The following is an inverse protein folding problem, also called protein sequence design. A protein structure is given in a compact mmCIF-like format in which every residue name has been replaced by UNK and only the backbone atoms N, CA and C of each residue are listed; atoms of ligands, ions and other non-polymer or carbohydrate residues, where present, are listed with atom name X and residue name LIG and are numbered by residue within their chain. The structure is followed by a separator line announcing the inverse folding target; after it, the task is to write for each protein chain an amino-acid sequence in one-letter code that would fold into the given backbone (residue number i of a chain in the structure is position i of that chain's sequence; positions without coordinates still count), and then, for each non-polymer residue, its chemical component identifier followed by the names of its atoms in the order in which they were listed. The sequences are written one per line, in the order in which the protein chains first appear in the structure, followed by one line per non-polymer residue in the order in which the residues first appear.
data_IF_410702648157
#
_entry.id   IF_410702648157
#
_cell.length_a   1.000
_cell.length_b   1.000
_cell.length_c   1.000
_cell.angle_alpha   90.00
_cell.angle_beta   90.00
_cell.angle_gamma   90.00
#
_symmetry.space_group_name_H-M   'P 1'
#
loop_
_entity.id
_entity.type
_entity.pdbx_description
1 polymer ?
#
# COMPACT_ATOMS: atom_id res chain seq x y z
N UNK A 1 19.35 -3.08 16.58
CA UNK A 1 17.65 -2.57 16.78
C UNK A 1 18.41 -1.51 18.11
N UNK A 2 17.51 -0.17 17.34
CA UNK A 2 17.52 1.41 18.13
C UNK A 2 16.77 1.44 19.49
N UNK A 3 17.16 1.92 20.35
CA UNK A 3 16.45 1.39 21.74
C UNK A 3 15.36 3.11 21.60
N UNK A 4 14.22 2.33 21.99
CA UNK A 4 12.82 3.56 22.01
C UNK A 4 12.83 3.88 23.67
N UNK A 5 13.27 3.13 24.53
CA UNK A 5 13.10 3.77 25.89
C UNK A 5 13.53 5.22 26.29
N UNK A 6 12.04 5.99 26.79
CA UNK A 6 12.25 7.10 27.02
C UNK A 6 12.23 7.99 25.79
N UNK A 7 11.67 7.70 24.30
CA UNK A 7 11.95 8.24 23.26
C UNK A 7 9.93 8.50 22.86
N UNK A 8 10.56 9.59 21.75
CA UNK A 8 9.09 10.17 21.31
C UNK A 8 9.41 9.62 19.68
N UNK A 9 8.39 8.72 19.48
CA UNK A 9 8.62 8.18 18.42
C UNK A 9 7.33 8.38 17.57
N UNK A 10 7.73 8.48 15.93
CA UNK A 10 6.83 8.87 14.66
C UNK A 10 6.92 7.42 14.14
N UNK A 11 6.05 6.65 14.03
CA UNK A 11 5.65 5.27 13.10
C UNK A 11 5.36 6.14 11.69
N UNK A 12 5.73 5.46 10.48
CA UNK A 12 6.02 6.59 9.44
C UNK A 12 5.26 5.21 8.02
N UNK A 13 4.01 4.97 8.11
CA UNK A 13 4.13 3.98 6.60
C UNK A 13 3.45 4.79 5.75
N UNK A 14 2.73 4.39 4.66
CA UNK A 14 2.07 4.25 2.95
C UNK A 14 0.83 4.70 3.29
N UNK A 15 -0.17 3.88 3.58
CA UNK A 15 -1.27 3.38 3.97
C UNK A 15 -2.22 2.83 5.57
N UNK A 16 -2.52 3.68 5.65
CA UNK A 16 -3.34 2.76 7.23
C UNK A 16 -4.87 2.07 6.47
N UNK A 17 -5.10 1.23 5.96
CA UNK A 17 -6.13 0.54 5.48
C UNK A 17 -6.35 -0.10 6.58
N UNK A 18 -6.65 -1.93 6.87
CA UNK A 18 -7.37 -2.07 8.49
C UNK A 18 -6.97 -1.27 9.57
N UNK A 19 -5.85 -1.19 9.58
CA UNK A 19 -4.62 -0.35 10.70
C UNK A 19 -4.50 -1.37 12.09
N UNK A 20 -4.57 -2.83 11.47
CA UNK A 20 -4.44 -4.05 11.91
C UNK A 20 -2.82 -3.76 12.16
N UNK A 21 -1.61 -3.94 11.62
CA UNK A 21 -0.23 -3.41 11.49
C UNK A 21 0.31 -2.49 12.38
N UNK A 22 -0.54 -1.16 12.19
CA UNK A 22 0.10 0.10 13.12
C UNK A 22 -0.54 -0.06 14.19
N UNK A 23 -1.73 -1.05 14.83
CA UNK A 23 -1.72 -1.43 15.90
C UNK A 23 -0.89 -2.04 17.04
N UNK A 24 -0.53 -3.18 15.83
CA UNK A 24 0.28 -4.26 16.60
C UNK A 24 1.80 -3.43 17.36
N UNK A 25 2.54 -2.61 15.55
CA UNK A 25 3.37 -1.51 16.34
C UNK A 25 3.50 -0.74 17.17
N UNK A 26 2.66 0.29 16.99
CA UNK A 26 2.20 1.30 18.06
C UNK A 26 2.31 0.82 19.33
N UNK A 27 1.41 -0.63 19.84
CA UNK A 27 1.06 -0.79 21.06
C UNK A 27 2.93 -1.43 21.65
N UNK A 28 3.71 -2.47 20.02
CA UNK A 28 5.00 -2.97 20.91
C UNK A 28 5.75 -1.48 21.10
N UNK A 29 5.84 -0.93 20.47
CA UNK A 29 6.64 0.57 20.40
C UNK A 29 6.64 1.31 22.17
N UNK A 30 5.37 1.07 22.58
CA UNK A 30 5.04 1.31 23.97
C UNK A 30 5.65 0.63 25.21
N UNK A 31 5.23 -1.14 24.68
CA UNK A 31 5.68 -1.46 25.68
C UNK A 31 7.17 -1.86 26.07
N UNK A 32 7.91 -1.46 24.86
CA UNK A 32 9.32 -0.72 25.10
C UNK A 32 9.57 0.48 25.84
N UNK A 33 8.42 0.82 26.24
CA UNK A 33 8.84 2.30 26.77
C UNK A 33 9.03 4.02 26.15
N UNK A 34 8.33 4.22 24.83
CA UNK A 34 8.49 4.99 24.66
C UNK A 34 7.41 6.22 25.49
N UNK A 35 8.31 7.35 25.56
CA UNK A 35 7.23 8.32 26.48
C UNK A 35 5.50 8.75 25.67
N UNK A 36 5.76 8.56 23.66
CA UNK A 36 4.86 9.20 22.95
C UNK A 36 4.93 8.34 21.67
N UNK A 37 4.08 7.78 21.48
CA UNK A 37 4.31 7.72 20.05
C UNK A 37 3.00 7.93 18.76
N UNK A 38 3.63 8.41 17.68
CA UNK A 38 2.57 8.83 16.97
C UNK A 38 2.72 8.57 15.41
N UNK A 39 1.21 8.47 14.67
CA UNK A 39 1.33 7.86 13.23
C UNK A 39 1.22 8.73 12.12
N UNK A 40 2.16 9.02 11.07
CA UNK A 40 1.90 9.16 10.13
C UNK A 40 1.98 8.27 8.93
N UNK A 41 0.82 8.55 8.71
CA UNK A 41 0.13 8.04 7.05
C UNK A 41 0.51 9.00 5.88
N UNK A 42 0.31 8.48 4.46
CA UNK A 42 -0.09 9.30 3.52
C UNK A 42 -1.29 9.54 3.43
N UNK A 43 -2.22 8.19 3.38
CA UNK A 43 -3.64 7.84 3.30
C UNK A 43 -3.81 7.35 4.48
N UNK A 44 -5.56 6.69 4.96
CA UNK A 44 -6.20 6.06 5.83
C UNK A 44 -7.13 6.17 5.05
N UNK A 45 -8.00 5.07 5.56
CA UNK A 45 -9.13 3.92 4.75
C UNK A 45 -10.41 4.44 6.21
N UNK A 46 -11.72 5.11 5.92
CA UNK A 46 -12.53 5.47 7.01
C UNK A 46 -12.87 4.26 7.64
N UNK A 47 -12.26 2.88 7.17
CA UNK A 47 -12.89 1.90 7.98
C UNK A 47 -11.50 1.14 9.19
N UNK A 48 -10.59 2.11 8.95
CA UNK A 48 -9.26 1.63 9.30
C UNK A 48 -9.43 1.77 11.01
N UNK A 49 -9.26 0.76 12.09
CA UNK A 49 -9.26 0.67 13.21
C UNK A 49 -8.46 1.97 13.58
N UNK A 50 -7.29 2.27 13.20
CA UNK A 50 -6.35 3.35 13.76
C UNK A 50 -6.50 4.11 13.14
N UNK A 51 -6.91 5.89 13.47
CA UNK A 51 -6.77 6.63 12.77
C UNK A 51 -5.70 7.61 12.86
N UNK A 52 -4.33 7.46 12.21
CA UNK A 52 -3.32 8.32 11.83
C UNK A 52 -3.16 9.66 12.71
N UNK A 53 -2.23 10.43 13.64
CA UNK A 53 -2.08 11.40 14.13
C UNK A 53 -2.14 12.27 13.09
N UNK A 54 -1.01 12.04 11.86
CA UNK A 54 -0.99 13.32 10.55
C UNK A 54 -1.28 12.19 9.52
N UNK A 55 -1.72 12.84 8.89
CA UNK A 55 -2.05 12.13 7.18
C UNK A 55 -2.28 13.46 5.96
N UNK A 56 -2.10 13.06 4.90
CA UNK A 56 -2.71 14.14 3.84
C UNK A 56 -4.13 13.86 3.46
N UNK A 57 -4.60 12.70 3.10
CA UNK A 57 -5.76 12.53 3.10
C UNK A 57 -6.81 11.17 3.36
N UNK A 58 -8.01 11.25 3.88
CA UNK A 58 -8.74 10.04 3.92
C UNK A 58 -9.19 9.64 2.11
N UNK A 59 -9.49 8.56 1.90
CA UNK A 59 -9.99 7.92 0.86
C UNK A 59 -10.85 6.33 0.75
N UNK A 60 -11.67 6.15 0.24
CA UNK A 60 -11.84 4.82 -0.25
C UNK A 60 -11.16 3.83 -1.18
N UNK A 61 -11.18 5.04 -1.88
CA UNK A 61 -9.99 4.29 -3.46
C UNK A 61 -8.92 3.44 -3.36
N UNK A 62 -8.99 2.54 -3.93
CA UNK A 62 -7.74 1.55 -4.01
C UNK A 62 -6.91 2.58 -4.33
N UNK A 63 -5.14 2.46 -4.00
CA UNK A 63 -4.16 3.11 -3.66
C UNK A 63 -3.51 2.34 -5.05
N UNK A 64 -2.52 2.92 -5.53
CA UNK A 64 -1.08 2.12 -6.58
C UNK A 64 -0.40 3.14 -5.51
N UNK A 65 0.45 3.18 -5.35
CA UNK A 65 1.65 3.55 -5.23
C UNK A 65 2.89 3.22 -6.15
N UNK A 66 3.85 4.07 -6.08
CA UNK A 66 5.01 3.74 -7.62
C UNK A 66 5.84 2.49 -7.55
N UNK A 67 5.84 2.57 -6.11
CA UNK A 67 6.65 0.82 -5.32
C UNK A 67 6.07 -0.69 -5.37
N UNK A 68 4.67 -0.28 -5.58
CA UNK A 68 4.13 -1.54 -6.01
C UNK A 68 3.55 -1.77 -6.81
N UNK A 69 3.83 -1.31 -7.68
CA UNK A 69 2.91 -1.06 -9.26
C UNK A 69 2.56 -2.47 -10.19
N UNK A 70 3.62 -3.28 -9.87
CA UNK A 70 4.14 -4.50 -10.22
C UNK A 70 2.62 -5.34 -9.59
N UNK A 71 3.59 -5.36 -7.96
CA UNK A 71 2.02 -6.58 -7.59
C UNK A 71 0.33 -5.75 -7.75
N UNK A 72 0.11 -4.53 -7.75
CA UNK A 72 -0.80 -4.15 -8.18
C UNK A 72 -1.48 -4.91 -9.76
N UNK A 73 -0.19 -4.29 -10.26
CA UNK A 73 -0.71 -5.76 -11.60
C UNK A 73 -0.92 -6.78 -11.92
N UNK A 74 -0.25 -7.50 -11.10
CA UNK A 74 -0.43 -8.86 -10.94
C UNK A 74 -1.88 -9.44 -10.25
N UNK A 75 -2.20 -8.47 -9.27
CA UNK A 75 -3.17 -8.52 -8.51
C UNK A 75 -4.71 -8.40 -9.47
N UNK A 76 -4.64 -7.46 -10.13
CA UNK A 76 -5.55 -6.76 -11.02
C UNK A 76 -5.68 -8.42 -11.90
N UNK A 77 -4.44 -8.72 -12.50
CA UNK A 77 -4.29 -9.82 -14.03
C UNK A 77 -5.40 -11.26 -13.21
N UNK A 78 -4.25 -11.10 -11.44
CA UNK A 78 -5.11 -12.57 -11.02
C UNK A 78 -6.66 -12.45 -10.98
N UNK A 79 -7.57 -11.52 -10.54
CA UNK A 79 -8.51 -10.93 -10.81
C UNK A 79 -9.28 -11.36 -11.79
N UNK A 80 -8.68 -10.50 -12.61
CA UNK A 80 -9.66 -10.75 -14.05
C UNK A 80 -9.27 -11.91 -15.10
N UNK A 81 -8.38 -12.42 -14.62
CA UNK A 81 -8.11 -13.91 -15.27
C UNK A 81 -9.23 -14.98 -15.41
N UNK A 82 -9.81 -15.06 -13.64
CA UNK A 82 -10.62 -15.48 -13.06
C UNK A 82 -12.11 -15.17 -14.36
N UNK A 83 -12.19 -14.28 -14.85
CA UNK A 83 -13.78 -13.70 -15.74
C UNK A 83 -12.82 -14.11 -16.96
N UNK A 84 -12.21 -14.55 -17.78
CA UNK A 84 -11.70 -14.39 -18.86
C UNK A 84 -11.48 -13.13 -19.30
N UNK A 85 -10.93 -12.38 -18.75
CA UNK A 85 -10.00 -10.87 -18.96
C UNK A 85 -8.57 -11.06 -19.60
N UNK A 86 -7.94 -10.12 -20.20
CA UNK A 86 -6.75 -10.07 -20.77
C UNK A 86 -5.63 -9.08 -20.26
N UNK A 87 -4.23 -9.17 -20.94
CA UNK A 87 -3.59 -7.82 -20.27
C UNK A 87 -4.11 -6.85 -20.66
N UNK A 88 -5.13 -6.63 -21.97
CA UNK A 88 -5.32 -5.22 -22.68
C UNK A 88 -5.76 -4.62 -21.15
N UNK A 89 -6.89 -5.54 -20.47
CA UNK A 89 -7.75 -4.87 -19.36
C UNK A 89 -6.66 -4.30 -18.36
N UNK A 90 -5.64 -5.60 -17.70
CA UNK A 90 -4.40 -4.79 -16.82
C UNK A 90 -4.07 -3.45 -17.53
N UNK A 91 -3.55 -3.29 -18.51
CA UNK A 91 -3.32 -2.13 -18.92
C UNK A 91 -4.06 -0.54 -19.30
N UNK A 92 -5.30 -0.95 -19.18
CA UNK A 92 -6.45 0.01 -19.46
C UNK A 92 -6.73 0.70 -18.34
N UNK A 93 -6.38 -0.45 -16.50
CA UNK A 93 -6.87 -0.34 -15.41
C UNK A 93 -5.75 0.32 -15.06
N UNK A 94 -4.50 0.18 -14.95
CA UNK A 94 -3.23 0.68 -14.72
C UNK A 94 -3.33 2.00 -14.98
N UNK A 95 -3.47 2.51 -16.67
CA UNK A 95 -3.25 4.07 -17.05
C UNK A 95 -4.42 5.01 -16.66
N UNK A 96 -5.71 4.34 -16.42
CA UNK A 96 -7.21 4.95 -15.84
C UNK A 96 -6.63 5.55 -14.58
N UNK A 97 -6.19 4.16 -13.32
CA UNK A 97 -5.63 5.17 -12.14
C UNK A 97 -4.40 5.50 -12.23
N UNK A 98 -4.23 5.95 -12.86
CA UNK A 98 -2.68 6.99 -13.58
C UNK A 98 -1.41 6.59 -13.69
N UNK A 99 -1.10 5.98 -13.90
CA UNK A 99 0.27 5.16 -14.40
C UNK A 99 0.57 5.30 -15.46
N UNK A 100 1.87 5.82 -15.66
CA UNK A 100 2.49 6.34 -16.84
C UNK A 100 2.51 5.09 -18.17
N UNK A 101 1.86 5.59 -19.40
CA UNK A 101 1.73 4.36 -20.18
C UNK A 101 2.71 3.51 -20.66
N UNK A 102 4.63 4.51 -20.15
CA UNK A 102 5.77 3.98 -20.25
C UNK A 102 6.17 2.77 -19.54
N UNK A 103 5.84 3.02 -18.15
CA UNK A 103 5.81 1.67 -17.24
C UNK A 103 4.72 0.99 -16.90
N UNK A 104 3.72 0.62 -17.51
CA UNK A 104 2.41 0.05 -17.44
C UNK A 104 2.80 -1.16 -18.98
N UNK A 105 3.36 -0.51 -19.78
CA UNK A 105 3.97 -1.22 -20.91
C UNK A 105 5.30 -2.23 -20.57
N UNK A 106 6.04 -1.78 -19.87
CA UNK A 106 7.46 -1.84 -19.29
C UNK A 106 6.89 -3.56 -18.54
N UNK A 107 5.80 -3.29 -17.64
CA UNK A 107 5.37 -4.32 -17.36
C UNK A 107 4.69 -5.62 -17.53
N UNK A 108 3.77 -5.25 -18.40
CA UNK A 108 3.40 -6.54 -19.21
C UNK A 108 4.15 -6.96 -19.75
N UNK A 109 5.48 -6.33 -20.61
CA UNK A 109 6.30 -7.05 -21.45
C UNK A 109 7.23 -8.16 -20.02
N UNK A 110 7.50 -8.03 -18.61
CA UNK A 110 7.78 -8.51 -17.75
C UNK A 110 7.16 -9.75 -17.85
N UNK A 111 5.55 -9.57 -17.48
CA UNK A 111 4.41 -10.52 -17.24
C UNK A 111 4.49 -11.82 -18.48
N UNK A 112 4.81 -11.61 -19.57
CA UNK A 112 4.95 -12.09 -20.98
C UNK A 112 5.73 -12.84 -21.02
N UNK A 113 7.20 -12.29 -20.56
CA UNK A 113 8.49 -12.75 -20.38
C UNK A 113 8.25 -14.25 -19.43
N UNK A 114 7.84 -14.02 -18.35
CA UNK A 114 8.03 -14.53 -17.19
C UNK A 114 6.81 -15.92 -16.83
N UNK A 115 5.85 -16.25 -18.25
CA UNK A 115 5.27 -17.19 -18.62
C UNK A 115 4.03 -17.20 -17.64
N UNK A 116 3.76 -16.12 -16.91
CA UNK A 116 2.42 -15.70 -16.39
C UNK A 116 2.33 -16.85 -15.60
N UNK A 117 3.03 -16.64 -14.25
CA UNK A 117 2.43 -17.29 -13.40
C UNK A 117 1.90 -16.08 -11.91
#
# INVERSE_FOLDING_TARGET
QVPVNEKKVLLVDDVADTGKSLMLVKNHIKDMGALETRIACLYFKPWSIVKPDYYVRETEAWIIFPHEIRESATKIWLRIKAEGGSFRDVKRILVEAGVKRKIVNRIVKEFLHDGGT
#
